data_IF_523359009626
#
_entry.id   IF_523359009626
#
_cell.length_a   1.000
_cell.length_b   1.000
_cell.length_c   1.000
_cell.angle_alpha   90.00
_cell.angle_beta   90.00
_cell.angle_gamma   90.00
#
_symmetry.space_group_name_H-M   'P 1'
#
loop_
_entity.id
_entity.type
_entity.pdbx_description
1 polymer ?
#
# COMPACT_ATOMS: atom_id res chain seq x y z
N UNK A 1 -11.06 -11.45 -10.83
CA UNK A 1 -10.22 -11.89 -9.63
C UNK A 1 -8.85 -11.54 -10.83
N UNK A 2 -8.75 -10.93 -11.18
CA UNK A 2 -7.13 -10.79 -12.05
C UNK A 2 -6.00 -9.61 -11.42
N UNK A 3 -6.87 -8.42 -10.37
CA UNK A 3 -6.42 -7.66 -10.17
C UNK A 3 -5.04 -7.24 -9.62
N UNK A 4 -4.63 -8.25 -9.34
CA UNK A 4 -3.30 -8.46 -8.07
C UNK A 4 -2.51 -9.20 -9.22
N UNK A 5 -2.77 -9.79 -10.61
CA UNK A 5 -1.74 -10.91 -10.88
C UNK A 5 -0.56 -10.18 -11.40
N UNK A 6 0.72 -10.37 -10.94
CA UNK A 6 1.93 -9.66 -11.42
C UNK A 6 2.47 -8.90 -10.80
N UNK A 7 1.63 -8.32 -9.58
CA UNK A 7 2.25 -7.82 -8.80
C UNK A 7 3.58 -7.82 -7.87
N UNK A 8 4.38 -7.45 -8.05
CA UNK A 8 5.37 -7.63 -7.18
C UNK A 8 5.28 -7.83 -5.70
N UNK A 9 4.61 -7.45 -5.20
CA UNK A 9 4.02 -7.41 -3.69
C UNK A 9 2.54 -8.01 -3.39
N UNK A 10 2.84 -8.86 -2.32
CA UNK A 10 1.19 -9.67 -2.46
C UNK A 10 0.27 -9.09 -2.13
N UNK A 11 -1.10 -9.34 -2.60
CA UNK A 11 -2.43 -8.25 -2.37
C UNK A 11 -2.28 -8.16 -0.74
N UNK A 12 -2.35 -8.72 -0.17
CA UNK A 12 -2.47 -8.58 1.18
C UNK A 12 -1.54 -7.21 1.43
N UNK A 13 -0.49 -7.04 1.53
CA UNK A 13 0.41 -5.84 2.08
C UNK A 13 -0.12 -4.24 1.19
N UNK A 14 -0.54 -4.85 0.11
CA UNK A 14 -1.03 -3.68 -0.84
C UNK A 14 -2.19 -3.42 -0.31
N UNK A 15 -3.58 -3.89 0.00
CA UNK A 15 -4.49 -3.48 0.41
C UNK A 15 -4.61 -3.03 2.24
N UNK A 16 -3.55 -3.80 3.02
CA UNK A 16 -3.30 -2.82 4.25
C UNK A 16 -2.48 -1.38 4.21
N UNK A 17 -1.52 -1.55 3.11
CA UNK A 17 -1.08 -0.60 3.07
C UNK A 17 -2.02 1.14 2.21
N UNK A 18 -3.26 0.26 1.33
CA UNK A 18 -4.23 1.28 1.19
C UNK A 18 -5.12 1.56 2.41
N UNK A 19 -5.51 0.44 3.19
CA UNK A 19 -6.11 0.46 4.42
C UNK A 19 -5.81 1.64 5.21
N UNK A 20 -4.15 1.44 5.48
CA UNK A 20 -3.68 2.24 6.55
C UNK A 20 -3.83 4.04 6.23
N UNK A 21 -3.85 3.88 4.53
CA UNK A 21 -3.68 5.40 4.25
C UNK A 21 -5.04 5.78 4.36
N UNK A 22 -6.64 5.13 4.35
CA UNK A 22 -7.86 5.33 3.27
C UNK A 22 -8.22 5.63 5.18
N UNK A 23 -7.57 5.08 5.92
CA UNK A 23 -8.48 4.94 7.61
C UNK A 23 -8.18 5.83 8.50
N UNK A 24 -6.54 6.08 8.40
CA UNK A 24 -6.03 6.89 9.19
C UNK A 24 -5.29 8.43 9.04
N UNK A 25 -5.79 8.88 7.73
CA UNK A 25 -4.86 10.07 7.26
C UNK A 25 -3.64 10.19 7.19
N UNK A 26 -2.95 9.00 7.16
CA UNK A 26 -1.52 8.99 7.17
C UNK A 26 -1.07 9.41 5.94
N UNK A 27 0.06 10.14 5.80
CA UNK A 27 1.41 9.84 4.69
C UNK A 27 1.20 8.99 3.75
N UNK A 28 1.57 9.22 2.79
CA UNK A 28 2.51 7.66 1.94
C UNK A 28 4.14 7.37 2.55
N UNK A 29 4.58 8.70 3.52
CA UNK A 29 5.61 8.61 3.73
C UNK A 29 5.49 7.82 5.32
N UNK A 30 4.51 7.96 5.74
CA UNK A 30 3.93 7.27 7.21
C UNK A 30 3.71 5.67 6.92
N UNK A 31 2.71 5.45 6.15
CA UNK A 31 2.57 4.09 5.46
C UNK A 31 3.24 3.32 5.19
N UNK A 32 4.97 4.04 4.35
CA UNK A 32 5.98 3.45 4.13
C UNK A 32 6.82 2.65 5.61
N UNK A 33 6.64 3.94 6.31
CA UNK A 33 7.83 3.53 7.62
C UNK A 33 6.97 2.72 8.51
N UNK A 34 6.01 2.64 8.40
CA UNK A 34 5.05 1.08 9.07
C UNK A 34 5.28 0.13 8.64
N UNK A 35 5.12 0.32 7.14
CA UNK A 35 5.41 -0.83 6.27
C UNK A 35 7.30 -1.55 6.54
N UNK A 36 7.94 -0.37 6.42
CA UNK A 36 9.73 -0.73 6.79
C UNK A 36 10.22 -1.77 8.38
N UNK A 37 8.89 -0.77 9.21
CA UNK A 37 8.93 -1.50 11.07
C UNK A 37 8.63 -2.80 10.91
N UNK A 38 7.97 -3.50 9.40
CA UNK A 38 7.27 -4.79 9.89
C UNK A 38 8.64 -5.44 8.60
N UNK A 39 9.53 -5.08 8.04
CA UNK A 39 10.27 -5.51 7.45
C UNK A 39 10.01 -5.70 5.68
N UNK A 40 9.19 -4.74 5.50
CA UNK A 40 9.10 -4.56 3.89
C UNK A 40 9.29 -2.84 3.28
N UNK A 41 10.13 -3.07 2.45
CA UNK A 41 10.57 -1.79 2.14
C UNK A 41 9.79 -1.37 0.65
N UNK A 42 8.76 -0.16 1.17
CA UNK A 42 8.56 -0.23 -0.24
C UNK A 42 8.07 1.51 -0.28
N UNK A 43 9.08 1.85 -1.15
CA UNK A 43 8.58 3.47 -1.80
C UNK A 43 7.26 4.06 -1.78
N UNK A 44 7.40 5.52 -1.03
CA UNK A 44 6.37 5.94 -0.60
C UNK A 44 4.93 6.25 -2.23
N UNK A 45 5.97 6.62 -3.21
CA UNK A 45 5.32 6.37 -4.70
C UNK A 45 4.78 5.70 -4.88
N UNK A 46 4.89 4.15 -4.30
CA UNK A 46 4.68 2.86 -4.85
C UNK A 46 3.20 2.72 -4.16
N UNK A 47 3.17 3.28 -2.88
CA UNK A 47 1.55 3.28 -2.03
C UNK A 47 0.75 4.41 -2.45
N UNK A 48 1.51 5.55 -3.12
CA UNK A 48 0.10 6.85 -3.84
C UNK A 48 -0.65 6.17 -4.97
N UNK A 49 0.50 4.97 -5.80
CA UNK A 49 0.38 4.33 -6.90
C UNK A 49 -1.17 3.20 -6.95
N UNK A 50 -0.73 2.31 -5.27
CA UNK A 50 -1.76 1.70 -4.92
C UNK A 50 -3.00 2.23 -3.78
N UNK A 51 -2.68 3.54 -3.79
CA UNK A 51 -4.10 4.20 -3.27
C UNK A 51 -4.64 4.73 -4.20
N UNK A 52 -4.21 4.99 -5.46
CA UNK A 52 -5.24 5.36 -6.59
C UNK A 52 -5.99 4.35 -7.66
N UNK A 53 -5.14 3.20 -7.54
CA UNK A 53 -5.62 2.24 -8.32
C UNK A 53 -6.96 1.39 -7.48
N UNK A 54 -6.42 1.45 -6.07
CA UNK A 54 -7.18 0.52 -5.32
C UNK A 54 -8.03 1.06 -4.56
N UNK A 55 -7.75 2.69 -3.79
CA UNK A 55 -8.73 3.43 -2.87
C UNK A 55 -10.34 3.52 -3.03
N UNK A 56 -10.68 3.04 -4.15
CA UNK A 56 -12.17 2.40 -4.29
C UNK A 56 -12.52 1.11 -4.78
N UNK A 57 -11.68 0.24 -4.48
CA UNK A 57 -11.85 -1.14 -4.69
C UNK A 57 -12.63 -1.48 -3.68
#
# INVERSE_FOLDING_TARGET
MRYFKGKQFKKDIILVAVGYYCRFSLSYRDVSELLRERGISVHPTTIMRWVHEYGNL
#
